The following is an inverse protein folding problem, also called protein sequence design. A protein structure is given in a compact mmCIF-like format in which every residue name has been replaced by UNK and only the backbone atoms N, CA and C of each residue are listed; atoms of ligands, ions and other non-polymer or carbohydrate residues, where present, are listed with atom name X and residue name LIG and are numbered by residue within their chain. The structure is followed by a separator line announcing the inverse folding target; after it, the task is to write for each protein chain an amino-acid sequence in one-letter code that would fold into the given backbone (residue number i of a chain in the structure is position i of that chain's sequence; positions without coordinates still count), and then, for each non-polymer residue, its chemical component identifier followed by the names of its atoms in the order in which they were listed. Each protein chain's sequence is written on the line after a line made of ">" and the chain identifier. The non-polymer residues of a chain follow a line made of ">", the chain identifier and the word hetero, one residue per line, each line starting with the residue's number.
data_IF_568509841524
#
_entry.id   IF_568509841524
#
_cell.length_a   1.000
_cell.length_b   1.000
_cell.length_c   1.000
_cell.angle_alpha   90.00
_cell.angle_beta   90.00
_cell.angle_gamma   90.00
#
_symmetry.space_group_name_H-M   'P 1'
#
loop_
_entity.id
_entity.type
_entity.pdbx_description
1 polymer ?
#
# COMPACT_ATOMS: atom_id res chain seq x y z
N UNK A 1 -4.55 27.33 -7.61
CA UNK A 1 -5.04 26.14 -7.59
C UNK A 1 -6.31 26.54 -8.48
N UNK A 2 -6.71 25.61 -9.61
CA UNK A 2 -7.88 25.72 -10.61
C UNK A 2 -8.69 25.09 -9.63
N UNK A 3 -10.06 25.49 -9.92
CA UNK A 3 -11.12 24.85 -9.15
C UNK A 3 -11.96 24.12 -9.58
N UNK A 4 -11.30 23.50 -10.53
CA UNK A 4 -11.40 21.85 -11.39
C UNK A 4 -10.71 20.77 -11.27
N UNK A 5 -9.35 20.63 -10.53
CA UNK A 5 -8.18 19.81 -10.11
C UNK A 5 -8.95 19.49 -8.41
N UNK A 6 -8.78 20.45 -7.73
CA UNK A 6 -9.28 19.78 -6.36
C UNK A 6 -10.50 20.75 -5.50
N UNK A 7 -11.50 20.20 -5.93
CA UNK A 7 -12.64 21.50 -5.41
C UNK A 7 -14.18 21.33 -5.52
N UNK A 8 -15.18 22.21 -5.07
CA UNK A 8 -16.56 21.50 -5.04
C UNK A 8 -16.64 21.31 -6.69
N UNK A 9 -15.98 21.43 -7.63
CA UNK A 9 -16.66 21.42 -8.78
C UNK A 9 -16.00 19.85 -9.47
N UNK A 10 -14.73 19.51 -8.66
CA UNK A 10 -14.46 17.96 -9.09
C UNK A 10 -15.17 17.19 -8.87
N UNK A 11 -15.76 15.94 -9.63
CA UNK A 11 -16.59 14.98 -9.29
C UNK A 11 -15.42 14.18 -8.54
N UNK A 12 -15.39 13.20 -7.08
CA UNK A 12 -14.37 12.18 -7.34
C UNK A 12 -15.53 10.86 -7.73
N UNK A 13 -14.20 10.24 -9.11
CA UNK A 13 -14.85 8.92 -9.18
C UNK A 13 -13.92 8.10 -8.70
N UNK A 14 -14.62 6.50 -8.42
CA UNK A 14 -13.96 5.60 -8.43
C UNK A 14 -11.85 4.94 -8.58
N UNK A 15 -12.59 5.80 -9.67
CA UNK A 15 -10.89 6.00 -10.52
C UNK A 15 -9.61 7.06 -10.18
N UNK A 16 -10.19 8.04 -10.19
CA UNK A 16 -9.54 8.88 -9.50
C UNK A 16 -9.23 8.97 -7.93
N UNK A 17 -10.02 8.29 -7.09
CA UNK A 17 -9.66 8.06 -5.96
C UNK A 17 -8.56 7.10 -5.62
N UNK A 18 -9.13 5.92 -6.50
CA UNK A 18 -8.30 4.91 -6.20
C UNK A 18 -6.65 5.50 -7.04
N UNK A 19 -6.60 5.71 -7.76
CA UNK A 19 -4.94 6.51 -8.61
C UNK A 19 -4.55 7.13 -7.19
N UNK A 20 -5.41 8.42 -6.69
CA UNK A 20 -4.36 8.92 -5.64
C UNK A 20 -4.24 8.73 -4.17
N UNK A 21 -4.93 7.21 -3.87
CA UNK A 21 -4.44 6.24 -3.00
C UNK A 21 -3.39 5.42 -3.30
N UNK A 22 -3.14 5.25 -4.58
CA UNK A 22 -1.79 4.60 -5.21
C UNK A 22 -0.71 5.11 -4.87
N UNK A 23 -0.71 7.29 -4.70
CA UNK A 23 0.30 7.40 -4.75
C UNK A 23 0.47 7.89 -3.27
N UNK A 24 -0.42 7.73 -2.51
CA UNK A 24 -0.27 8.47 -1.11
C UNK A 24 0.19 6.83 -0.75
N UNK A 25 0.02 5.80 -1.07
CA UNK A 25 0.72 4.20 0.01
C UNK A 25 2.03 4.02 -0.73
N UNK A 26 2.50 4.28 -2.39
CA UNK A 26 3.54 4.52 -2.77
C UNK A 26 4.80 5.62 -1.64
N UNK A 27 3.94 6.76 -1.68
CA UNK A 27 4.72 7.63 -0.65
C UNK A 27 4.95 7.18 0.70
N UNK A 28 4.34 6.56 1.12
CA UNK A 28 4.51 6.04 2.24
C UNK A 28 5.12 4.87 2.62
N UNK A 29 5.07 4.06 1.46
CA UNK A 29 5.90 2.34 1.35
C UNK A 29 7.38 2.93 1.04
N UNK A 30 7.90 3.79 0.77
CA UNK A 30 8.66 4.66 0.33
C UNK A 30 9.65 5.30 1.59
N UNK A 31 8.63 6.58 1.78
CA UNK A 31 9.22 7.14 3.16
C UNK A 31 9.34 6.54 4.91
N UNK A 32 8.27 5.25 4.54
CA UNK A 32 8.02 5.02 6.34
C UNK A 32 8.58 3.61 5.93
N UNK A 33 8.07 2.66 5.25
CA UNK A 33 8.11 1.05 5.31
C UNK A 33 9.51 0.84 5.04
N UNK A 34 10.07 1.72 3.73
CA UNK A 34 11.44 0.75 3.47
C UNK A 34 12.37 1.52 4.56
N UNK A 35 12.46 1.97 5.38
CA UNK A 35 13.71 2.67 6.06
C UNK A 35 13.03 1.78 7.27
N UNK A 36 11.92 1.49 7.68
CA UNK A 36 11.59 0.69 8.99
C UNK A 36 11.83 -0.94 8.33
N UNK A 37 11.71 -1.36 7.45
CA UNK A 37 12.31 -2.73 7.16
C UNK A 37 14.10 -2.43 7.04
N UNK A 38 14.32 -1.35 6.38
CA UNK A 38 16.22 -1.54 6.49
C UNK A 38 16.77 -1.45 8.03
N UNK A 39 15.95 -0.46 8.64
CA UNK A 39 16.32 -0.29 10.18
C UNK A 39 16.50 -1.76 11.19
N UNK A 40 15.09 -3.04 10.43
CA UNK A 40 14.99 -3.62 11.22
C UNK A 40 15.80 -5.06 10.49
N UNK A 41 16.33 -5.26 9.47
CA UNK A 41 17.68 -5.87 8.68
C UNK A 41 18.94 -5.44 9.32
N UNK A 42 19.09 -4.12 9.17
CA UNK A 42 20.04 -3.69 9.55
C UNK A 42 20.66 -4.37 11.71
N UNK A 43 19.56 -4.09 12.24
CA UNK A 43 19.37 -4.48 13.61
C UNK A 43 19.30 -5.75 13.73
N UNK A 44 19.14 -6.57 12.63
CA UNK A 44 19.08 -8.09 12.81
C UNK A 44 21.05 -8.62 12.58
N UNK A 45 21.27 -7.51 11.50
CA UNK A 45 23.02 -8.20 11.52
C UNK A 45 24.25 -7.49 12.61
N UNK A 46 23.33 -7.22 13.27
CA UNK A 46 24.23 -5.89 14.29
C UNK A 46 24.55 -7.17 15.31
N UNK A 47 23.57 -8.26 15.74
CA UNK A 47 23.33 -8.82 16.60
C UNK A 47 22.50 -8.63 17.25
N UNK A 48 22.28 -9.73 18.67
CA UNK A 48 20.98 -10.16 19.35
C UNK A 48 20.72 -8.61 20.65
N UNK A 49 21.31 -7.91 20.60
CA UNK A 49 21.13 -6.92 21.61
C UNK A 49 20.58 -5.90 20.68
N UNK A 50 20.88 -5.82 20.05
CA UNK A 50 20.06 -4.73 18.67
C UNK A 50 19.19 -4.99 18.10
N UNK A 51 18.80 -6.60 17.69
CA UNK A 51 17.56 -7.12 17.68
C UNK A 51 16.72 -7.14 18.53
N UNK A 52 17.07 -7.47 19.69
CA UNK A 52 15.87 -7.94 20.46
C UNK A 52 15.26 -6.18 20.55
N UNK A 53 15.79 -5.29 20.77
CA UNK A 53 15.48 -3.55 21.11
C UNK A 53 13.83 -3.37 19.54
N UNK A 54 14.69 -3.77 18.66
CA UNK A 54 13.58 -3.97 17.11
C UNK A 54 12.86 -4.93 17.63
N UNK A 55 12.85 -5.84 17.57
CA UNK A 55 11.84 -7.07 17.57
C UNK A 55 10.47 -6.21 18.97
N UNK A 56 11.48 -6.07 20.33
CA UNK A 56 11.00 -5.05 20.82
C UNK A 56 9.67 -3.72 20.74
N UNK A 57 10.23 -3.04 19.85
CA UNK A 57 9.42 -1.72 19.42
C UNK A 57 8.60 -2.33 18.41
N UNK A 58 8.85 -3.34 17.50
CA UNK A 58 8.04 -3.63 16.53
C UNK A 58 6.60 -4.30 17.08
N UNK A 59 7.04 -5.31 18.81
CA UNK A 59 6.07 -5.60 19.86
C UNK A 59 4.70 -4.72 20.05
N UNK A 60 5.23 -3.19 20.15
CA UNK A 60 4.80 -2.44 21.06
C UNK A 60 3.53 -2.02 20.22
N UNK A 61 2.42 -1.37 20.40
CA UNK A 61 1.85 -0.47 19.93
C UNK A 61 1.64 0.06 18.17
N UNK A 62 2.84 1.17 18.52
CA UNK A 62 3.27 1.39 17.66
C UNK A 62 3.81 0.98 16.67
N UNK A 63 4.51 0.17 16.98
CA UNK A 63 5.19 -1.06 15.80
C UNK A 63 4.34 -2.00 15.37
N UNK A 64 3.23 -2.26 15.82
CA UNK A 64 1.97 -3.27 15.30
C UNK A 64 1.08 -2.39 14.36
N UNK A 65 0.94 -1.18 14.47
CA UNK A 65 0.15 0.21 13.87
C UNK A 65 0.74 0.24 12.80
N UNK A 66 2.20 0.35 12.60
CA UNK A 66 3.18 0.75 11.63
C UNK A 66 3.42 -0.58 10.63
N UNK A 67 3.62 -1.97 11.04
CA UNK A 67 3.00 -2.81 10.64
C UNK A 67 2.08 -3.17 9.74
N UNK A 68 0.98 -3.17 10.46
CA UNK A 68 -0.66 -3.29 9.62
C UNK A 68 -0.85 -2.25 8.61
N UNK A 69 -0.71 -0.96 8.66
CA UNK A 69 -0.12 -0.08 7.80
C UNK A 69 0.35 -0.17 6.46
N UNK A 70 1.89 -0.72 6.85
CA UNK A 70 2.65 -1.07 5.80
C UNK A 70 2.17 -2.13 5.05
N UNK A 71 1.89 -3.03 5.54
CA UNK A 71 1.18 -4.50 4.90
C UNK A 71 -0.20 -3.71 4.12
N UNK A 72 -0.56 -3.18 4.29
CA UNK A 72 -2.20 -2.79 3.94
C UNK A 72 -1.25 -2.21 2.96
N UNK A 73 -0.68 -0.48 2.69
CA UNK A 73 -0.12 -0.02 1.68
C UNK A 73 0.38 -1.21 0.72
N UNK A 74 1.40 -2.13 1.31
CA UNK A 74 2.04 -2.90 0.35
C UNK A 74 0.98 -3.72 -0.50
N UNK A 75 0.19 -4.16 0.12
CA UNK A 75 -0.62 -4.97 -0.54
C UNK A 75 -1.44 -4.02 -1.65
N UNK A 76 -2.03 -2.84 -1.54
CA UNK A 76 -2.68 -1.99 -2.17
C UNK A 76 -2.24 -1.40 -3.05
N UNK A 77 -0.65 -1.35 -3.05
CA UNK A 77 0.02 -0.32 -4.08
C UNK A 77 0.19 -1.98 -4.79
N UNK A 78 0.99 -2.78 -4.60
CA UNK A 78 0.79 -3.89 -5.18
C UNK A 78 0.20 -4.33 -6.34
N UNK A 79 -1.34 -4.16 -6.03
CA UNK A 79 -2.36 -5.24 -6.38
C UNK A 79 -3.05 -3.89 -7.87
N UNK A 80 -2.79 -2.70 -7.26
CA UNK A 80 -2.88 -1.19 -7.74
C UNK A 80 -1.83 -1.12 -9.27
N UNK A 81 -0.03 -1.59 -8.84
CA UNK A 81 0.48 -1.59 -10.06
C UNK A 81 -0.16 -2.72 -11.05
N UNK A 82 -0.26 -4.12 -10.58
CA UNK A 82 -0.43 -5.16 -11.13
C UNK A 82 -1.63 -4.42 -12.44
N UNK A 83 -2.89 -3.79 -11.63
CA UNK A 83 -3.82 -3.23 -13.10
C UNK A 83 -3.21 -2.08 -13.86
N UNK A 84 -2.23 -1.40 -13.28
CA UNK A 84 -1.45 -0.32 -13.96
C UNK A 84 -0.76 -0.98 -15.45
N UNK A 85 0.46 -2.14 -14.68
CA UNK A 85 1.11 -2.79 -15.88
C UNK A 85 0.02 -3.40 -17.10
N UNK A 86 -1.18 -3.91 -16.63
CA UNK A 86 -2.38 -4.56 -17.62
C UNK A 86 -2.55 -3.32 -18.76
N UNK A 87 -2.66 -2.35 -18.25
CA UNK A 87 -3.37 -0.75 -19.06
C UNK A 87 -2.34 -0.50 -19.69
N UNK A 88 -1.07 -0.61 -19.00
CA UNK A 88 0.25 -0.38 -19.96
C UNK A 88 0.54 -1.18 -21.54
N UNK A 89 -0.10 -2.48 -21.33
CA UNK A 89 -0.29 -3.10 -22.32
C UNK A 89 -1.02 -3.08 -23.59
N UNK A 90 -2.08 -2.23 -23.29
CA UNK A 90 -3.10 -1.91 -24.19
C UNK A 90 -4.60 -2.89 -23.23
N UNK A 91 -4.49 -3.14 -22.31
CA UNK A 91 -5.96 -3.93 -21.81
C UNK A 91 -6.78 -3.03 -21.06
N UNK A 92 -7.94 -3.22 -20.77
CA UNK A 92 -8.93 -2.76 -20.07
C UNK A 92 -9.27 -0.93 -19.89
N UNK A 93 -9.29 -0.64 -21.06
CA UNK A 93 -9.33 0.61 -20.86
C UNK A 93 -10.31 1.58 -21.37
N UNK A 94 -11.27 0.56 -21.85
CA UNK A 94 -12.96 0.89 -21.66
C UNK A 94 -13.02 1.38 -20.37
N UNK A 95 -14.24 2.60 -20.12
CA UNK A 95 -14.60 2.51 -18.82
C UNK A 95 -15.40 1.65 -18.08
N UNK A 96 -16.20 0.98 -18.85
CA UNK A 96 -16.95 -0.28 -17.92
C UNK A 96 -15.45 -1.36 -17.36
N UNK A 97 -14.51 -1.92 -18.30
CA UNK A 97 -13.17 -2.58 -17.60
C UNK A 97 -12.62 -1.94 -16.70
N UNK A 98 -12.36 -0.34 -16.93
CA UNK A 98 -11.54 0.69 -15.87
C UNK A 98 -12.34 0.45 -14.49
N UNK A 99 -13.40 0.20 -14.39
CA UNK A 99 -14.38 -0.05 -13.02
C UNK A 99 -14.11 -1.16 -12.48
N UNK A 100 -14.60 -2.15 -13.30
CA UNK A 100 -14.58 -3.81 -12.78
C UNK A 100 -12.94 -4.07 -12.21
N UNK A 101 -12.18 -3.60 -13.30
CA UNK A 101 -10.79 -3.48 -12.81
C UNK A 101 -10.10 -3.40 -11.54
N UNK A 102 -11.08 -1.63 -11.05
CA UNK A 102 -10.92 -1.03 -10.03
C UNK A 102 -11.41 -2.14 -8.71
N UNK A 103 -12.48 -2.58 -8.48
CA UNK A 103 -13.20 -3.30 -7.76
C UNK A 103 -12.47 -4.13 -7.32
N UNK A 104 -11.95 -4.98 -8.38
CA UNK A 104 -11.10 -6.90 -8.50
C UNK A 104 -10.01 -6.18 -7.68
N UNK A 105 -9.18 -4.87 -7.95
CA UNK A 105 -7.84 -4.66 -7.44
C UNK A 105 -7.72 -4.33 -5.80
N UNK A 106 -9.50 -3.70 -5.66
CA UNK A 106 -9.90 -3.86 -3.69
C UNK A 106 -9.81 -5.15 -2.96
N UNK A 107 -10.43 -5.51 -4.01
CA UNK A 107 -10.94 -7.00 -3.51
C UNK A 107 -9.85 -7.95 -3.15
N UNK A 108 -8.88 -8.21 -4.25
CA UNK A 108 -7.73 -8.54 -4.12
C UNK A 108 -6.78 -8.00 -3.15
N UNK A 109 -6.81 -6.52 -2.42
CA UNK A 109 -5.91 -5.64 -1.73
C UNK A 109 -6.19 -6.67 -0.18
N UNK A 110 -7.73 -6.75 -0.03
CA UNK A 110 -8.24 -7.40 1.35
C UNK A 110 -7.71 -8.79 1.18
N UNK A 111 -7.99 -9.24 0.22
CA UNK A 111 -7.75 -10.93 0.26
C UNK A 111 -6.23 -10.97 0.64
N UNK A 112 -5.30 -10.13 -0.04
CA UNK A 112 -3.63 -10.42 0.03
C UNK A 112 -3.54 -9.77 1.57
N UNK A 113 -4.42 -8.68 1.88
CA UNK A 113 -3.70 -8.00 3.16
C UNK A 113 -4.07 -9.32 4.35
N UNK A 114 -4.98 -9.90 4.79
CA UNK A 114 -6.23 -10.88 5.53
C UNK A 114 -4.86 -12.19 5.31
N UNK A 115 -4.65 -12.90 4.00
CA UNK A 115 -3.74 -13.85 4.23
C UNK A 115 -2.60 -13.66 4.95
N UNK A 116 -1.93 -12.77 4.31
CA UNK A 116 -0.55 -12.20 4.33
C UNK A 116 -0.72 -12.03 6.19
N UNK A 117 -1.37 -11.08 7.37
CA UNK A 117 -2.02 -11.17 8.04
C UNK A 117 -1.89 -12.10 8.98
N UNK A 118 -3.07 -12.88 8.67
CA UNK A 118 -3.12 -14.27 9.00
C UNK A 118 -2.36 -15.12 9.04
N UNK A 119 -1.34 -15.56 7.77
CA UNK A 119 0.12 -16.17 7.55
C UNK A 119 0.60 -16.23 8.81
N UNK A 120 1.32 -14.92 9.64
CA UNK A 120 2.16 -14.15 10.08
C UNK A 120 1.78 -13.98 11.49
N UNK A 121 0.58 -14.62 12.28
CA UNK A 121 -0.18 -14.32 13.44
C UNK A 121 0.11 -15.55 14.08
#
# INVERSE_FOLDING_TARGET
>A
MSPYMLGPYYRFQLTSFLSIVSRLTGVFLTVVSTPLVIWWLVALALGPEAFAQAKGFMGSVPGIVLMVFSLFCLCYHFANGIRHLLWDTGRFLELHNVYRSGWIMVAATLVLFVLTWWSAS
#
